data_IF_769086516250
#
_entry.id   IF_769086516250
#
_cell.length_a   1.000
_cell.length_b   1.000
_cell.length_c   1.000
_cell.angle_alpha   90.00
_cell.angle_beta   90.00
_cell.angle_gamma   90.00
#
_symmetry.space_group_name_H-M   'P 1'
#
loop_
_entity.id
_entity.type
_entity.pdbx_description
1 polymer ?
#
# COMPACT_ATOMS: atom_id res chain seq x y z
N UNK A 1 -2.69 -5.71 -16.59
CA UNK A 1 -2.55 -4.42 -15.24
C UNK A 1 -1.13 -4.78 -15.33
N UNK A 2 -0.24 -3.39 -15.32
CA UNK A 2 1.11 -3.39 -15.15
C UNK A 2 1.46 -1.71 -14.85
N UNK A 3 2.57 -1.54 -14.40
CA UNK A 3 3.20 -0.48 -13.82
C UNK A 3 4.59 -0.21 -14.39
N UNK A 4 5.09 0.66 -15.42
CA UNK A 4 6.13 0.74 -16.00
C UNK A 4 6.86 2.11 -15.76
N UNK A 5 8.21 2.24 -15.31
CA UNK A 5 8.83 2.78 -14.41
C UNK A 5 10.01 3.57 -15.47
N UNK A 6 9.75 4.57 -16.74
CA UNK A 6 10.86 4.89 -17.27
C UNK A 6 11.98 6.08 -17.46
N UNK A 7 12.92 5.70 -16.71
CA UNK A 7 14.09 6.67 -15.99
C UNK A 7 13.68 7.93 -14.92
N UNK A 8 12.98 7.50 -14.55
CA UNK A 8 12.26 7.89 -13.84
C UNK A 8 12.92 8.69 -12.36
N UNK A 9 12.79 9.97 -12.38
CA UNK A 9 13.65 10.74 -11.29
C UNK A 9 12.59 11.81 -10.94
N UNK A 10 13.16 12.39 -9.32
CA UNK A 10 11.59 13.62 -9.22
C UNK A 10 13.14 14.07 -7.87
N UNK A 11 13.00 15.12 -7.84
CA UNK A 11 13.15 16.50 -6.71
C UNK A 11 12.02 17.69 -6.77
N UNK A 12 11.90 18.16 -5.12
CA UNK A 12 10.95 18.97 -5.04
C UNK A 12 11.61 20.57 -5.50
N UNK A 13 11.04 21.64 -5.81
CA UNK A 13 11.70 22.72 -6.29
C UNK A 13 13.04 23.15 -5.37
N UNK A 14 14.29 23.94 -5.80
CA UNK A 14 14.75 23.86 -4.76
C UNK A 14 15.98 22.92 -4.16
N UNK A 15 15.88 21.75 -4.63
CA UNK A 15 16.19 20.72 -3.51
C UNK A 15 16.86 19.83 -4.55
N UNK A 16 17.97 18.77 -3.96
CA UNK A 16 18.70 18.09 -4.38
C UNK A 16 17.70 16.73 -5.31
N UNK A 17 17.46 15.99 -6.37
CA UNK A 17 17.37 14.48 -6.80
C UNK A 17 17.71 13.83 -5.09
N UNK A 18 15.81 13.16 -5.02
CA UNK A 18 15.51 11.67 -4.28
C UNK A 18 15.94 10.76 -4.63
N UNK A 19 15.98 10.82 -6.39
CA UNK A 19 16.57 9.57 -6.99
C UNK A 19 16.60 10.32 -8.50
N UNK A 20 16.52 9.06 -9.03
CA UNK A 20 17.04 9.42 -10.62
C UNK A 20 17.16 8.30 -11.50
N UNK A 21 16.86 8.16 -12.45
CA UNK A 21 17.23 6.85 -13.52
C UNK A 21 16.25 5.61 -13.11
N UNK A 22 15.44 5.80 -12.11
CA UNK A 22 14.56 4.34 -12.06
C UNK A 22 14.04 3.91 -12.84
N UNK A 23 14.39 2.79 -13.04
CA UNK A 23 13.41 2.07 -14.23
C UNK A 23 13.08 0.46 -14.11
N UNK A 24 11.94 0.31 -13.88
CA UNK A 24 11.25 -1.17 -13.77
C UNK A 24 9.75 -1.35 -14.29
N UNK A 25 9.48 -2.15 -13.87
CA UNK A 25 8.46 -2.97 -14.77
C UNK A 25 7.66 -3.73 -13.37
N UNK A 26 6.35 -3.41 -12.80
CA UNK A 26 5.83 -3.68 -11.81
C UNK A 26 4.73 -4.62 -12.30
N UNK A 27 4.67 -5.73 -11.84
CA UNK A 27 4.00 -6.82 -12.84
C UNK A 27 2.29 -7.13 -12.04
N UNK A 28 1.33 -7.50 -12.64
CA UNK A 28 0.16 -7.97 -11.19
C UNK A 28 0.97 -9.25 -10.60
N UNK A 29 0.06 -9.75 -9.37
CA UNK A 29 0.11 -10.86 -8.60
C UNK A 29 1.56 -10.91 -8.23
N UNK A 30 2.28 -9.52 -8.19
CA UNK A 30 3.17 -9.89 -6.99
C UNK A 30 3.40 -8.06 -6.22
N UNK A 31 4.03 -8.76 -4.99
CA UNK A 31 4.07 -7.83 -3.47
C UNK A 31 5.45 -7.25 -3.76
N UNK A 32 5.80 -6.00 -4.37
CA UNK A 32 7.21 -5.02 -3.86
C UNK A 32 7.37 -4.50 -2.57
N UNK A 33 8.87 -4.78 -1.83
CA UNK A 33 8.81 -4.21 -0.84
C UNK A 33 9.64 -3.31 -1.52
N UNK A 34 9.21 -1.82 -1.16
CA UNK A 34 10.24 -0.57 -1.67
C UNK A 34 11.25 -0.55 -0.39
N UNK A 35 12.13 -0.30 -0.59
CA UNK A 35 12.89 -0.21 0.73
C UNK A 35 13.96 1.02 0.25
N UNK A 36 14.56 1.59 1.82
CA UNK A 36 15.90 2.70 1.55
C UNK A 36 15.64 3.34 2.89
N UNK A 37 16.98 3.68 2.75
CA UNK A 37 16.68 5.38 4.27
C UNK A 37 15.25 5.49 4.47
N UNK A 38 15.58 6.13 5.58
CA UNK A 38 14.73 7.54 6.15
C UNK A 38 15.31 8.65 5.20
N UNK A 39 13.93 9.00 4.71
CA UNK A 39 14.10 10.68 3.63
C UNK A 39 14.61 10.02 2.06
N UNK A 40 14.68 8.76 1.97
CA UNK A 40 15.19 8.14 0.46
C UNK A 40 13.85 8.50 -0.98
N UNK A 41 12.68 8.92 -0.18
CA UNK A 41 12.13 9.40 -1.13
C UNK A 41 10.60 8.38 -1.83
N UNK A 42 10.88 7.27 -0.45
CA UNK A 42 9.64 6.55 -0.49
C UNK A 42 8.24 6.52 -0.78
N UNK A 43 8.12 7.18 -0.10
CA UNK A 43 6.30 8.14 0.11
C UNK A 43 6.08 9.03 -1.04
N UNK A 44 7.18 9.81 -1.77
CA UNK A 44 7.20 10.26 -2.45
C UNK A 44 7.55 9.41 -3.96
N UNK A 45 7.92 8.08 -4.16
CA UNK A 45 8.00 7.43 -5.02
C UNK A 45 6.40 6.53 -5.25
N UNK A 46 5.86 6.56 -3.93
CA UNK A 46 4.46 6.09 -3.95
C UNK A 46 3.29 6.87 -4.75
N UNK A 47 3.40 8.22 -4.18
CA UNK A 47 2.74 9.63 -4.73
C UNK A 47 3.05 9.54 -5.95
N UNK A 48 4.06 9.10 -6.70
CA UNK A 48 4.46 9.18 -8.25
C UNK A 48 3.82 7.78 -8.77
N UNK A 49 3.72 7.11 -8.15
CA UNK A 49 2.52 5.37 -8.92
C UNK A 49 1.45 5.69 -8.32
N UNK A 50 0.80 6.51 -7.24
CA UNK A 50 -0.41 7.11 -7.71
C UNK A 50 -0.67 7.87 -8.36
N UNK A 51 -0.05 8.41 -9.55
CA UNK A 51 -0.59 9.67 -10.08
C UNK A 51 -0.88 11.05 -9.53
N UNK A 52 -0.41 11.26 -8.01
CA UNK A 52 -0.61 12.16 -7.59
C UNK A 52 0.05 13.20 -7.31
N UNK A 53 1.72 13.18 -7.83
CA UNK A 53 2.97 13.55 -8.34
C UNK A 53 3.20 13.44 -9.59
N UNK A 54 3.87 14.56 -10.66
CA UNK A 54 4.39 13.90 -11.55
C UNK A 54 5.91 14.66 -11.67
N UNK A 55 6.61 13.41 -12.20
CA UNK A 55 8.01 13.21 -12.12
C UNK A 55 8.36 14.08 -12.65
N UNK A 56 10.08 14.76 -12.42
CA UNK A 56 10.71 15.53 -12.83
C UNK A 56 11.81 15.15 -14.26
N UNK A 57 11.94 13.89 -14.32
CA UNK A 57 12.02 13.24 -15.15
C UNK A 57 11.65 12.02 -15.56
N UNK A 58 11.37 11.14 -16.64
CA UNK A 58 10.87 9.90 -16.98
C UNK A 58 9.64 9.77 -17.22
N UNK A 59 8.91 8.90 -16.68
CA UNK A 59 7.61 8.24 -16.99
C UNK A 59 7.12 7.56 -15.95
N UNK A 60 5.70 7.95 -15.54
CA UNK A 60 4.99 6.16 -14.90
C UNK A 60 3.93 5.71 -15.83
N UNK A 61 4.01 4.98 -16.51
CA UNK A 61 2.73 4.32 -17.89
C UNK A 61 2.41 3.51 -16.69
N UNK A 62 0.87 3.23 -16.41
CA UNK A 62 -0.05 2.45 -15.39
C UNK A 62 -1.26 1.81 -16.47
N UNK A 63 -0.54 0.56 -17.05
CA UNK A 63 -1.51 0.18 -17.86
C UNK A 63 -2.58 -0.96 -17.21
N UNK A 64 -3.85 -0.54 -17.64
CA UNK A 64 -5.07 -1.22 -17.15
C UNK A 64 -5.36 -0.95 -15.81
N UNK A 65 -4.49 0.11 -15.12
CA UNK A 65 -5.02 0.72 -13.64
C UNK A 65 -6.03 1.53 -13.76
N UNK A 66 -6.96 1.47 -13.37
CA UNK A 66 -8.85 1.91 -12.81
C UNK A 66 -8.51 2.34 -11.46
N UNK A 67 -7.62 2.15 -10.41
CA UNK A 67 -7.97 1.87 -9.24
C UNK A 67 -6.73 1.57 -8.46
N UNK A 68 -6.45 2.89 -7.87
CA UNK A 68 -5.87 3.28 -7.11
C UNK A 68 -6.00 3.26 -5.47
N UNK A 69 -5.34 2.12 -4.44
CA UNK A 69 -5.80 1.82 -3.14
C UNK A 69 -4.60 2.54 -2.61
N UNK A 70 -4.86 3.16 -1.51
CA UNK A 70 -3.57 3.45 -0.63
C UNK A 70 -3.78 3.59 0.65
N UNK A 71 -2.66 2.88 1.70
CA UNK A 71 -2.77 2.86 2.76
C UNK A 71 -1.72 3.91 3.37
N UNK A 72 -2.15 4.74 4.26
CA UNK A 72 -0.80 6.06 4.77
C UNK A 72 -0.34 5.37 6.02
N UNK A 73 0.70 5.77 6.24
CA UNK A 73 1.60 5.06 7.64
C UNK A 73 0.45 5.82 8.82
N UNK A 74 -0.19 7.25 8.66
CA UNK A 74 -0.68 7.23 9.81
C UNK A 74 -2.35 7.00 9.14
N UNK A 75 -3.29 6.30 10.20
CA UNK A 75 -4.45 5.29 9.22
C UNK A 75 -5.43 6.58 9.69
N UNK A 76 -6.17 6.92 8.64
CA UNK A 76 -7.33 7.49 8.83
C UNK A 76 -8.58 7.63 8.01
N UNK A 77 -9.74 7.13 9.00
CA UNK A 77 -10.99 6.86 9.39
C UNK A 77 -12.14 8.03 9.46
N UNK A 78 -13.18 7.52 9.18
CA UNK A 78 -14.21 8.41 9.51
C UNK A 78 -14.68 8.21 11.15
N UNK A 79 -14.44 9.11 12.04
CA UNK A 79 -14.60 8.51 13.77
C UNK A 79 -15.61 7.86 14.02
N UNK A 80 -17.28 8.65 13.40
CA UNK A 80 -18.12 7.60 14.42
C UNK A 80 -18.70 6.94 13.46
N UNK A 81 -18.10 5.77 12.22
CA UNK A 81 -18.35 4.88 11.18
C UNK A 81 -18.00 3.61 12.37
N UNK A 82 -18.59 2.54 12.35
CA UNK A 82 -17.37 1.66 12.93
C UNK A 82 -16.62 0.68 12.20
N UNK A 83 -15.47 0.17 12.42
CA UNK A 83 -14.95 -0.77 11.51
C UNK A 83 -15.81 -1.29 10.36
N UNK A 84 -16.87 -2.26 10.86
CA UNK A 84 -17.35 -2.96 9.70
C UNK A 84 -17.68 -2.04 8.13
N UNK A 85 -18.11 -1.16 9.20
CA UNK A 85 -18.41 0.22 7.92
C UNK A 85 -17.87 0.74 7.13
N UNK A 86 -16.65 0.39 7.80
CA UNK A 86 -15.29 0.75 6.68
C UNK A 86 -14.98 0.12 5.55
N UNK A 87 -15.24 -1.40 5.61
CA UNK A 87 -14.98 -2.74 4.94
C UNK A 87 -16.26 -2.41 4.10
N UNK A 88 -17.60 -2.76 5.10
CA UNK A 88 -18.44 -3.23 3.68
C UNK A 88 -18.76 -1.99 2.79
N UNK A 89 -18.55 -0.45 2.57
CA UNK A 89 -18.62 0.44 1.85
C UNK A 89 -17.65 0.39 1.13
N UNK A 90 -16.76 0.20 0.72
CA UNK A 90 -15.69 -0.31 -1.17
C UNK A 90 -16.84 -1.56 -1.55
N UNK A 91 -17.30 -2.72 -0.80
CA UNK A 91 -17.87 -3.68 -1.46
C UNK A 91 -19.42 -3.17 -2.32
N UNK A 92 -19.89 -2.42 -0.86
CA UNK A 92 -21.02 -1.95 -2.01
C UNK A 92 -20.70 -1.03 -3.00
N UNK A 93 -20.11 -0.52 -3.14
CA UNK A 93 -19.84 0.57 -4.34
C UNK A 93 -19.30 -0.29 -5.39
N UNK A 94 -19.00 -1.92 -5.07
CA UNK A 94 -18.64 -3.13 -6.27
C UNK A 94 -19.87 -3.66 -6.52
N UNK A 95 -21.28 -3.28 -6.12
CA UNK A 95 -22.34 -3.74 -6.02
C UNK A 95 -23.11 -4.65 -5.82
N UNK A 96 -22.01 -4.70 -4.85
CA UNK A 96 -22.36 -6.26 -3.54
C UNK A 96 -23.74 -6.25 -2.63
N UNK A 97 -24.53 -6.56 -2.73
CA UNK A 97 -26.16 -6.71 -2.05
C UNK A 97 -25.66 -6.92 -0.39
N UNK A 98 -25.96 -5.70 0.54
CA UNK A 98 -25.52 -5.49 1.88
C UNK A 98 -25.53 -6.57 2.05
N UNK A 99 -26.08 -7.31 2.65
CA UNK A 99 -26.35 -9.15 3.54
C UNK A 99 -25.03 -9.41 3.05
N UNK A 100 -24.27 -9.51 1.75
CA UNK A 100 -23.34 -10.17 1.54
C UNK A 100 -21.76 -8.98 1.40
N UNK A 101 -22.05 -8.39 1.51
CA UNK A 101 -20.66 -7.14 1.85
C UNK A 101 -20.43 -7.00 3.11
N UNK A 102 -21.64 -7.54 4.16
CA UNK A 102 -21.54 -7.42 5.65
C UNK A 102 -20.48 -8.74 6.17
N UNK A 103 -21.35 -10.09 5.72
CA UNK A 103 -20.37 -11.36 5.43
C UNK A 103 -19.27 -11.28 4.91
N UNK A 104 -18.84 -10.86 3.50
CA UNK A 104 -17.57 -10.64 3.65
C UNK A 104 -16.69 -9.55 3.89
N UNK A 105 -16.93 -8.60 4.61
CA UNK A 105 -16.33 -7.70 5.28
C UNK A 105 -16.14 -8.34 7.15
N UNK A 106 -16.98 -9.39 7.82
CA UNK A 106 -16.27 -9.45 8.73
C UNK A 106 -15.35 -10.83 8.46
N UNK A 107 -15.53 -11.53 7.78
CA UNK A 107 -14.78 -12.42 7.11
C UNK A 107 -13.11 -11.57 6.44
N UNK A 108 -13.09 -10.33 6.02
CA UNK A 108 -11.78 -10.04 6.15
C UNK A 108 -11.42 -9.42 7.54
N UNK A 109 -12.77 -8.58 8.16
CA UNK A 109 -11.88 -8.33 9.72
C UNK A 109 -11.40 -9.12 10.38
N UNK A 110 -11.97 -10.73 10.35
CA UNK A 110 -11.13 -11.54 11.40
C UNK A 110 -10.21 -12.26 10.95
N UNK A 111 -10.05 -11.94 9.44
CA UNK A 111 -8.46 -12.19 8.81
C UNK A 111 -7.22 -11.07 9.74
N UNK A 112 -7.83 -10.25 9.76
CA UNK A 112 -6.81 -9.24 10.31
C UNK A 112 -7.23 -8.99 12.31
N UNK A 113 -7.83 -9.51 12.96
CA UNK A 113 -7.23 -10.08 14.20
C UNK A 113 -8.43 -8.94 14.83
N UNK A 114 -9.68 -7.79 13.62
CA UNK A 114 -10.25 -7.14 14.34
C UNK A 114 -11.99 -7.66 14.42
N UNK A 115 -12.20 -9.07 14.64
CA UNK A 115 -13.47 -9.52 14.54
C UNK A 115 -14.38 -9.09 15.72
N UNK A 116 -13.50 -8.82 17.11
CA UNK A 116 -14.10 -8.22 18.62
C UNK A 116 -14.60 -6.44 18.66
N UNK A 117 -14.23 -6.51 17.29
CA UNK A 117 -14.17 -4.55 17.16
C UNK A 117 -14.44 -4.08 16.15
N UNK A 118 -15.63 -5.24 15.24
CA UNK A 118 -16.18 -4.84 14.31
C UNK A 118 -16.91 -3.75 14.06
N UNK A 119 -18.01 -3.56 15.41
CA UNK A 119 -19.11 -2.78 15.47
C UNK A 119 -18.29 -1.37 16.70
N UNK A 120 -16.58 -1.33 16.71
CA UNK A 120 -16.66 -0.27 17.10
C UNK A 120 -16.59 0.96 16.24
N UNK A 121 -16.56 2.16 17.16
CA UNK A 121 -16.34 3.26 16.15
C UNK A 121 -14.93 3.34 15.57
N UNK A 122 -14.17 3.89 14.75
CA UNK A 122 -12.77 4.19 13.90
C UNK A 122 -12.30 5.16 15.30
N UNK A 123 -12.97 5.92 15.88
CA UNK A 123 -12.49 7.12 17.06
C UNK A 123 -11.98 5.80 18.19
N UNK A 124 -12.56 4.87 18.64
CA UNK A 124 -12.43 3.99 19.93
C UNK A 124 -11.27 2.83 19.54
N UNK A 125 -10.74 3.04 18.02
CA UNK A 125 -9.54 1.98 18.06
C UNK A 125 -8.19 2.13 18.57
N UNK A 126 -7.87 1.09 18.88
CA UNK A 126 -6.08 1.93 19.04
C UNK A 126 -5.24 1.79 17.42
N UNK A 127 -4.48 2.89 17.79
CA UNK A 127 -3.56 2.89 16.51
C UNK A 127 -3.13 1.39 15.35
N UNK A 128 -2.93 0.44 16.29
CA UNK A 128 -2.67 -0.66 15.47
C UNK A 128 -3.90 -1.33 14.85
N UNK A 129 -5.26 -1.41 15.54
CA UNK A 129 -6.50 -1.78 15.40
C UNK A 129 -6.75 -0.47 14.19
N UNK A 130 -6.62 0.25 13.89
CA UNK A 130 -7.03 1.38 12.76
C UNK A 130 -5.98 0.67 11.76
N UNK A 131 -4.95 0.65 11.82
CA UNK A 131 -3.92 0.49 10.69
C UNK A 131 -4.26 -0.54 10.06
N UNK A 132 -4.52 -1.98 11.02
CA UNK A 132 -5.31 -3.35 10.00
C UNK A 132 -6.28 -2.63 9.91
N UNK A 133 -7.09 -2.16 10.24
CA UNK A 133 -8.68 -1.44 9.81
C UNK A 133 -8.29 -0.97 8.38
N UNK A 134 -7.35 0.19 8.16
CA UNK A 134 -6.91 0.69 7.12
C UNK A 134 -7.17 -0.31 5.65
N UNK A 135 -5.83 -1.42 6.12
CA UNK A 135 -6.02 -2.44 4.98
C UNK A 135 -6.51 -3.54 4.73
N UNK A 136 -7.40 -4.06 5.92
CA UNK A 136 -9.23 -4.45 5.22
C UNK A 136 -9.84 -3.81 4.41
N UNK A 137 -10.12 -2.70 4.80
CA UNK A 137 -10.73 -1.20 3.89
C UNK A 137 -9.67 -1.42 2.36
N UNK A 138 -8.48 -1.15 2.28
CA UNK A 138 -8.07 -1.06 1.44
C UNK A 138 -8.02 -3.01 0.10
N UNK A 139 -7.55 -3.86 0.76
CA UNK A 139 -8.33 -4.94 0.28
C UNK A 139 -9.62 -4.99 -0.30
N UNK A 140 -10.79 -4.79 0.28
CA UNK A 140 -12.06 -4.94 -0.12
C UNK A 140 -12.34 -3.88 -1.02
N UNK A 141 -11.66 -3.11 -1.62
CA UNK A 141 -11.76 -2.02 -2.41
C UNK A 141 -11.22 -2.51 -3.82
N UNK A 142 -10.76 -3.59 -3.65
CA UNK A 142 -9.86 -4.37 -5.01
C UNK A 142 -9.39 -3.63 -6.16
N UNK A 143 -7.98 -2.92 -5.31
CA UNK A 143 -7.73 -1.86 -6.22
C UNK A 143 -6.68 -2.62 -7.46
N UNK A 144 -6.55 -2.14 -8.61
CA UNK A 144 -5.52 -2.76 -9.41
C UNK A 144 -4.39 -2.30 -9.25
N UNK A 145 -4.07 -1.16 -8.86
CA UNK A 145 -2.66 -0.73 -7.93
C UNK A 145 -2.77 -0.89 -6.48
N UNK A 146 -2.12 -1.35 -5.37
CA UNK A 146 -2.22 -1.07 -4.03
C UNK A 146 -1.28 -0.94 -3.42
N UNK A 147 -0.94 0.41 -3.08
CA UNK A 147 0.24 1.44 -2.32
C UNK A 147 0.24 0.99 -0.74
N UNK A 148 1.04 0.46 -0.29
CA UNK A 148 1.36 0.30 1.54
C UNK A 148 2.43 1.19 1.84
N UNK A 149 2.04 1.90 2.76
CA UNK A 149 3.27 2.99 3.50
C UNK A 149 3.38 2.27 4.99
N UNK A 150 4.67 1.99 5.31
CA UNK A 150 4.87 1.61 6.09
C UNK A 150 3.80 1.06 7.35
N UNK A 151 2.99 -0.30 7.15
CA UNK A 151 2.26 -0.88 7.57
C UNK A 151 2.36 -1.54 8.78
N UNK A 152 3.26 -1.57 9.40
CA UNK A 152 3.87 -2.77 10.30
C UNK A 152 4.49 -1.59 11.68
N UNK A 153 4.65 -0.57 11.10
CA UNK A 153 5.64 0.65 12.42
C UNK A 153 5.12 1.07 13.68
N UNK A 154 3.29 0.98 13.89
CA UNK A 154 2.96 0.76 14.52
C UNK A 154 2.60 -0.14 15.39
N UNK A 155 2.88 -1.66 15.33
CA UNK A 155 2.27 -3.25 15.60
C UNK A 155 3.21 -3.51 16.20
N UNK A 156 3.13 -4.38 17.36
CA UNK A 156 3.84 -5.29 17.65
C UNK A 156 3.93 -6.39 16.65
N UNK A 157 5.13 -6.68 17.16
CA UNK A 157 6.02 -8.20 16.09
C UNK A 157 4.83 -9.41 15.89
N UNK A 158 3.98 -9.50 17.09
CA UNK A 158 3.34 -10.78 16.11
C UNK A 158 2.02 -10.39 15.00
N UNK A 159 1.35 -9.21 15.62
CA UNK A 159 0.28 -8.13 14.64
C UNK A 159 1.20 -8.01 13.21
N UNK A 160 2.65 -7.81 13.68
CA UNK A 160 3.24 -7.76 12.26
C UNK A 160 3.38 -8.61 11.51
N UNK A 161 4.36 -9.53 11.93
CA UNK A 161 3.67 -10.79 11.06
C UNK A 161 2.78 -11.40 10.17
N UNK A 162 1.57 -11.45 11.33
CA UNK A 162 -0.11 -11.06 10.27
C UNK A 162 0.01 -10.29 9.23
N UNK A 163 -0.06 -9.49 9.21
CA UNK A 163 -0.06 -8.03 8.56
C UNK A 163 0.78 -8.45 7.43
N UNK A 164 2.03 -8.51 7.59
CA UNK A 164 3.20 -8.71 6.18
C UNK A 164 2.61 -10.39 5.30
N UNK A 165 2.03 -11.64 6.47
CA UNK A 165 1.94 -12.76 5.68
C UNK A 165 0.69 -12.51 4.69
N UNK A 166 -0.81 -11.21 5.75
CA UNK A 166 -1.46 -10.81 4.18
C UNK A 166 -1.67 -10.58 3.32
N UNK A 167 -0.67 -9.27 3.34
CA UNK A 167 0.10 -8.49 2.09
C UNK A 167 0.88 -9.26 1.21
N UNK A 168 1.76 -10.08 1.67
CA UNK A 168 1.95 -11.77 0.78
C UNK A 168 1.42 -12.28 0.30
N UNK A 169 0.06 -12.91 0.64
CA UNK A 169 -1.02 -13.56 -0.26
C UNK A 169 -1.76 -12.64 -1.06
N UNK A 170 -1.70 -11.22 -1.30
CA UNK A 170 -2.16 -10.49 -2.28
C UNK A 170 -1.40 -10.64 -3.37
N UNK A 171 -0.44 -11.40 -3.42
CA UNK A 171 0.24 -11.52 -4.83
C UNK A 171 -0.50 -12.51 -5.75
N UNK A 172 -1.71 -12.90 -5.64
CA UNK A 172 -2.70 -13.77 -6.21
C UNK A 172 -4.01 -13.14 -6.84
N UNK A 173 -4.21 -11.82 -6.88
CA UNK A 173 -5.25 -11.02 -6.75
C UNK A 173 -5.34 -10.04 -7.84
N UNK A 174 -4.56 -10.41 -9.07
CA UNK A 174 -4.16 -9.58 -10.30
C UNK A 174 -3.95 -8.20 -9.93
N UNK A 175 -3.40 -7.92 -8.53
CA UNK A 175 -3.16 -6.63 -8.36
C UNK A 175 -1.42 -6.36 -8.62
N UNK A 176 -1.07 -5.27 -8.75
CA UNK A 176 -0.01 -5.11 -8.01
C UNK A 176 0.52 -4.14 -6.82
N UNK A 177 1.09 -4.86 -6.10
CA UNK A 177 1.22 -4.13 -4.31
C UNK A 177 2.61 -3.87 -4.40
N UNK A 178 2.94 -2.42 -3.89
CA UNK A 178 4.00 -1.75 -3.40
C UNK A 178 3.72 -1.74 -2.17
N UNK A 179 4.97 -1.98 -1.06
CA UNK A 179 4.90 -1.62 0.32
C UNK A 179 5.93 -1.30 0.89
N UNK A 180 6.12 -0.07 0.90
CA UNK A 180 7.26 0.88 1.65
C UNK A 180 7.67 0.46 2.68
N UNK A 181 8.47 0.14 3.39
CA UNK A 181 8.88 -0.64 4.57
C UNK A 181 10.54 -0.74 4.47
N UNK A 182 10.67 -0.66 5.67
CA UNK A 182 11.81 -0.51 6.79
C UNK A 182 12.16 -2.02 7.30
N UNK A 183 10.94 -2.69 8.00
CA UNK A 183 10.83 -4.00 8.61
C UNK A 183 11.02 -5.17 7.45
N UNK A 184 12.20 -5.67 8.19
CA UNK A 184 12.95 -7.23 8.04
C UNK A 184 11.71 -7.92 7.63
N UNK A 185 10.83 -8.12 8.28
CA UNK A 185 9.71 -9.54 7.99
C UNK A 185 8.56 -8.89 6.89
N UNK A 186 8.36 -7.90 6.97
CA UNK A 186 7.39 -7.61 5.55
C UNK A 186 8.42 -7.71 4.69
N UNK A 187 9.43 -7.11 4.21
CA UNK A 187 10.24 -7.72 3.16
C UNK A 187 10.34 -8.71 3.14
N UNK A 188 10.52 -9.58 3.85
CA UNK A 188 10.97 -11.44 3.63
C UNK A 188 9.48 -11.82 2.81
N UNK A 189 8.27 -10.75 3.55
CA UNK A 189 7.10 -11.59 2.89
C UNK A 189 6.50 -10.83 1.65
N UNK A 190 7.10 -10.04 1.34
CA UNK A 190 7.27 -9.45 -0.65
C UNK A 190 8.09 -10.91 -1.53
N UNK A 191 7.24 -10.56 -3.02
CA UNK A 191 7.79 -11.72 -3.57
C UNK A 191 9.30 -10.84 -4.30
N UNK A 192 9.14 -9.35 -4.30
CA UNK A 192 10.27 -8.41 -5.07
C UNK A 192 10.95 -7.72 -4.17
N UNK A 193 11.59 -7.27 -4.52
CA UNK A 193 12.59 -5.78 -3.67
C UNK A 193 12.67 -4.51 -4.93
N UNK A 194 12.37 -3.17 -4.63
CA UNK A 194 12.56 -2.54 -4.92
C UNK A 194 13.51 -1.34 -4.43
N UNK A 195 14.67 -1.29 -3.97
CA UNK A 195 15.90 -0.68 -3.23
C UNK A 195 16.40 0.67 -3.99
N UNK A 196 15.92 1.97 -3.56
CA UNK A 196 15.97 3.31 -3.97
C UNK A 196 17.87 3.54 -3.90
N UNK A 197 17.75 2.92 -3.26
CA UNK A 197 19.52 3.50 -3.03
C UNK A 197 20.61 2.70 -4.19
N UNK A 198 20.44 1.56 -4.24
CA UNK A 198 20.48 0.53 -5.82
C UNK A 198 20.59 1.56 -6.90
N UNK A 199 19.19 2.42 -6.98
CA UNK A 199 19.04 3.18 -8.05
C UNK A 199 19.55 4.84 -8.35
N UNK A 200 20.08 5.21 -7.33
CA UNK A 200 20.35 6.46 -7.46
C UNK A 200 22.02 6.48 -7.40
N UNK A 201 22.62 5.34 -7.38
CA UNK A 201 24.14 5.22 -7.93
C UNK A 201 24.20 5.16 -9.38
N UNK A 202 23.21 4.27 -10.33
CA UNK A 202 23.30 4.24 -11.69
C UNK A 202 23.11 5.67 -11.92
N UNK A 203 22.32 6.71 -11.77
CA UNK A 203 22.31 8.18 -12.20
C UNK A 203 23.68 9.11 -12.28
N UNK A 204 24.42 8.67 -11.76
CA UNK A 204 25.75 9.32 -11.09
C UNK A 204 26.67 9.07 -12.12
N UNK A 205 26.69 8.23 -13.00
CA UNK A 205 27.75 7.80 -14.45
C UNK A 205 27.58 8.12 -15.40
N UNK A 206 27.20 9.54 -16.09
CA UNK A 206 27.26 9.94 -17.16
C UNK A 206 27.31 11.26 -16.95
#
# INVERSE_FOLDING_TARGET
VHVVLDGLGHRFPGQPFLFRGLSATLLPDRVYALVGQSGSGKSTLLSLLAGWLDPTEGSVDRRGVTRVGWVFQNPHGVARRTALDHVVLPLLVQGRPRRRAEADARELLAGFGLAEVAEREFAALSGGEAQRLMLARGIAARPELFLVDEPTAQLDARTAAQVSRTLGGLARAGTVVVVATHDAQTRAACTDTLDLASLADRGAGT
#
